data_IF_653614340290
#
_entry.id   IF_653614340290
#
_cell.length_a   1.000
_cell.length_b   1.000
_cell.length_c   1.000
_cell.angle_alpha   90.00
_cell.angle_beta   90.00
_cell.angle_gamma   90.00
#
_symmetry.space_group_name_H-M   'P 1'
#
loop_
_entity.id
_entity.type
_entity.pdbx_description
1 polymer ?
#
# COMPACT_ATOMS: atom_id res chain seq x y z
N UNK A 1 3.01 -10.69 -24.12
CA UNK A 1 2.47 -9.55 -23.30
C UNK A 1 2.58 -9.77 -21.89
N UNK A 2 3.15 -9.60 -20.93
CA UNK A 2 2.45 -9.98 -19.56
C UNK A 2 0.94 -9.48 -19.17
N UNK A 3 0.47 -10.27 -18.07
CA UNK A 3 -1.32 -9.88 -17.72
C UNK A 3 -0.99 -8.81 -16.94
N UNK A 4 -1.72 -7.49 -17.01
CA UNK A 4 -1.93 -6.67 -15.97
C UNK A 4 -1.97 -7.19 -14.56
N UNK A 5 -1.13 -6.68 -13.93
CA UNK A 5 -1.15 -7.38 -12.50
C UNK A 5 -2.14 -6.48 -11.49
N UNK A 6 -2.67 -7.28 -10.38
CA UNK A 6 -3.72 -6.99 -9.45
C UNK A 6 -3.23 -7.13 -7.96
N UNK A 7 -3.45 -5.52 -7.30
CA UNK A 7 -2.93 -5.56 -5.74
C UNK A 7 -4.23 -5.30 -5.27
N UNK A 8 -3.92 -6.05 -3.80
CA UNK A 8 -5.42 -6.00 -2.92
C UNK A 8 -4.83 -4.78 -2.44
N UNK A 9 -5.85 -3.44 -2.73
CA UNK A 9 -6.00 -2.27 -2.09
C UNK A 9 -6.01 -2.17 -0.21
N UNK A 10 -5.60 -2.59 0.74
CA UNK A 10 -5.67 -2.48 1.75
C UNK A 10 -6.02 -4.15 2.03
N UNK A 11 -5.76 -4.90 1.45
CA UNK A 11 -5.96 -6.28 1.42
C UNK A 11 -7.33 -6.39 0.67
N UNK A 12 -8.30 -7.47 0.44
CA UNK A 12 -9.43 -7.43 -0.30
C UNK A 12 -10.55 -6.54 0.46
N UNK A 13 -10.18 -5.38 0.54
CA UNK A 13 -10.62 -4.28 1.34
C UNK A 13 -12.60 -3.89 0.91
N UNK A 14 -12.93 -4.39 -0.41
CA UNK A 14 -13.92 -4.71 -1.10
C UNK A 14 -15.30 -5.26 -0.30
N UNK A 15 -14.48 -6.79 0.46
CA UNK A 15 -15.67 -7.54 1.11
C UNK A 15 -15.47 -7.72 2.54
N UNK A 16 -14.09 -7.29 2.69
CA UNK A 16 -13.32 -7.29 4.11
C UNK A 16 -13.09 -5.92 4.76
N UNK A 17 -12.90 -5.83 6.09
CA UNK A 17 -12.47 -4.88 6.63
C UNK A 17 -11.23 -4.46 6.15
N UNK A 18 -11.05 -2.91 5.71
CA UNK A 18 -9.74 -2.57 4.75
C UNK A 18 -8.23 -2.34 6.50
N UNK A 19 -7.39 -2.54 6.08
CA UNK A 19 -5.61 -3.11 6.50
C UNK A 19 -6.00 -3.82 7.64
N UNK A 20 -6.56 -5.17 8.07
CA UNK A 20 -6.47 -6.08 8.70
C UNK A 20 -6.21 -7.39 8.42
N UNK A 21 -6.00 -8.10 9.40
CA UNK A 21 -5.39 -9.11 9.02
C UNK A 21 -6.00 -10.53 8.09
N UNK A 22 -7.50 -10.46 8.75
CA UNK A 22 -8.60 -11.17 7.66
C UNK A 22 -8.54 -10.18 6.50
N UNK A 23 -8.78 -9.08 6.31
CA UNK A 23 -8.39 -8.61 4.62
C UNK A 23 -7.14 -9.13 3.69
N UNK A 24 -5.97 -9.45 4.40
CA UNK A 24 -4.51 -9.91 4.41
C UNK A 24 -4.69 -11.16 4.10
N UNK A 25 -5.50 -12.11 4.90
CA UNK A 25 -5.21 -13.46 4.53
C UNK A 25 -6.12 -13.96 3.47
N UNK A 26 -7.63 -13.57 3.07
CA UNK A 26 -8.42 -13.65 1.76
C UNK A 26 -7.99 -12.92 0.79
N UNK A 27 -7.30 -11.87 0.85
CA UNK A 27 -6.35 -11.42 -0.36
C UNK A 27 -5.84 -12.45 -1.14
N UNK A 28 -4.65 -12.87 0.12
CA UNK A 28 -3.58 -13.90 -0.12
C UNK A 28 -4.70 -15.43 -0.62
N UNK A 29 -5.75 -15.85 -0.46
CA UNK A 29 -6.71 -16.88 -0.75
C UNK A 29 -7.09 -16.60 -2.09
N UNK A 30 -7.71 -15.38 -2.15
CA UNK A 30 -7.58 -14.91 -3.80
C UNK A 30 -6.96 -14.54 -5.10
N UNK A 31 -5.54 -14.68 -4.58
CA UNK A 31 -4.37 -15.07 -5.44
C UNK A 31 -4.36 -13.83 -6.18
N UNK A 32 -4.28 -12.78 -5.16
CA UNK A 32 -3.81 -11.22 -5.87
C UNK A 32 -2.35 -11.36 -5.91
N UNK A 33 -2.25 -10.49 -7.22
CA UNK A 33 -0.36 -10.77 -7.63
C UNK A 33 0.33 -9.79 -6.31
N UNK A 34 -0.35 -9.12 -5.70
CA UNK A 34 0.51 -8.36 -4.32
C UNK A 34 -0.94 -7.71 -3.08
N UNK A 35 -0.06 -7.72 -2.28
CA UNK A 35 -1.12 -6.95 -1.32
C UNK A 35 -0.70 -5.97 -0.69
N UNK A 36 -1.38 -4.15 -1.23
CA UNK A 36 -0.93 -3.19 -0.62
C UNK A 36 -1.75 -3.30 0.56
N UNK A 37 -0.42 -2.31 1.73
CA UNK A 37 -1.08 -1.90 3.10
C UNK A 37 -0.20 -0.62 3.30
N UNK A 38 -0.95 0.30 4.63
CA UNK A 38 -0.17 1.43 5.08
C UNK A 38 0.17 1.01 6.32
N UNK A 39 1.58 1.94 6.34
CA UNK A 39 1.91 2.11 7.80
C UNK A 39 2.20 2.94 9.02
N UNK A 40 1.83 3.33 9.67
CA UNK A 40 2.23 4.69 10.26
C UNK A 40 2.64 4.33 12.31
N UNK A 41 2.85 5.70 13.09
CA UNK A 41 3.15 4.89 14.18
C UNK A 41 2.28 4.76 15.36
N UNK A 42 2.20 4.07 16.10
CA UNK A 42 1.05 4.38 17.56
C UNK A 42 1.91 5.20 18.38
N UNK A 43 1.36 5.93 19.49
CA UNK A 43 2.20 6.94 21.02
C UNK A 43 3.42 5.96 21.25
N UNK A 44 3.75 4.24 21.37
CA UNK A 44 4.68 3.97 21.83
C UNK A 44 5.57 3.44 20.48
N UNK A 45 5.41 4.28 19.55
CA UNK A 45 6.19 3.99 18.31
C UNK A 45 6.14 2.12 17.98
N UNK A 46 5.36 1.51 17.91
CA UNK A 46 5.28 0.44 17.02
C UNK A 46 4.42 0.97 15.83
N UNK A 47 4.98 -0.33 14.59
CA UNK A 47 4.59 0.47 13.53
C UNK A 47 3.39 -0.43 13.22
N UNK A 48 2.42 0.39 13.33
CA UNK A 48 0.87 -0.21 12.97
C UNK A 48 0.16 0.17 11.29
N UNK A 49 -1.01 -0.77 10.84
CA UNK A 49 -1.18 -0.80 9.84
C UNK A 49 -2.77 -0.45 10.22
N UNK A 50 -2.65 0.96 9.22
CA UNK A 50 -3.76 1.83 9.52
C UNK A 50 -3.81 2.91 8.02
N UNK A 51 -4.73 3.36 7.35
CA UNK A 51 -4.74 4.40 6.16
C UNK A 51 -4.73 6.06 6.87
N UNK A 52 -6.00 6.63 7.29
CA UNK A 52 -6.30 7.51 8.20
C UNK A 52 -4.99 7.70 9.50
N UNK A 53 -4.84 8.75 9.42
CA UNK A 53 -4.26 9.37 10.64
C UNK A 53 -4.99 9.79 12.28
N UNK A 54 -6.72 8.98 11.75
CA UNK A 54 -7.49 9.20 13.03
C UNK A 54 -8.36 8.08 12.96
N UNK A 55 -8.49 7.21 13.93
CA UNK A 55 -9.26 6.07 13.95
C UNK A 55 -10.98 6.13 13.49
N UNK A 56 -11.39 7.52 12.97
CA UNK A 56 -12.64 7.66 12.76
C UNK A 56 -13.59 7.23 11.79
N UNK A 57 -13.04 6.47 10.92
CA UNK A 57 -13.82 6.22 9.82
C UNK A 57 -13.78 4.87 9.94
N UNK A 58 -12.96 3.94 10.14
CA UNK A 58 -12.79 2.29 10.19
C UNK A 58 -12.96 1.39 11.44
N UNK A 59 -12.88 2.70 12.26
CA UNK A 59 -13.25 2.03 13.99
C UNK A 59 -14.07 2.45 14.75
N UNK A 60 -14.70 1.74 16.01
CA UNK A 60 -15.51 2.58 16.74
C UNK A 60 -14.72 3.30 17.79
N UNK A 61 -13.12 3.40 17.64
CA UNK A 61 -13.01 5.06 18.36
C UNK A 61 -12.74 6.15 17.72
N UNK A 62 -12.20 7.34 18.49
CA UNK A 62 -11.89 8.05 17.28
C UNK A 62 -10.80 8.95 17.66
N UNK A 63 -10.09 9.51 17.41
CA UNK A 63 -8.92 10.54 17.15
C UNK A 63 -7.53 10.23 16.51
N UNK A 64 -6.60 10.52 16.51
CA UNK A 64 -5.27 10.64 16.20
C UNK A 64 -4.73 9.40 16.57
N UNK A 65 -3.87 8.26 15.85
CA UNK A 65 -3.65 7.08 15.87
C UNK A 65 -2.61 7.45 16.89
N UNK A 66 -1.59 7.86 16.44
CA UNK A 66 -0.74 8.40 17.38
C UNK A 66 -0.59 8.89 18.61
N UNK A 67 -1.76 9.16 19.38
CA UNK A 67 -2.33 9.32 20.40
C UNK A 67 -2.22 8.03 21.22
N UNK A 68 -2.77 7.11 20.31
CA UNK A 68 -2.67 5.50 21.37
C UNK A 68 -1.28 4.48 21.63
N UNK A 69 -1.21 4.08 22.50
CA UNK A 69 -0.59 3.04 22.25
C UNK A 69 -0.71 1.62 21.66
N UNK A 70 -0.46 0.21 20.93
CA UNK A 70 -0.78 -0.34 20.66
C UNK A 70 -1.85 -1.06 20.93
N UNK A 71 -1.45 -1.29 22.74
CA UNK A 71 -2.89 -1.75 23.73
C UNK A 71 -3.86 -1.87 23.41
N UNK A 72 -3.79 0.01 23.67
CA UNK A 72 -4.83 0.69 23.27
C UNK A 72 -5.86 0.46 22.23
N UNK A 73 -4.50 0.77 21.17
CA UNK A 73 -5.43 0.61 19.65
C UNK A 73 -6.15 -1.39 19.22
N UNK A 74 -6.09 -2.02 19.92
CA UNK A 74 -5.93 -3.41 19.66
C UNK A 74 -7.84 -3.54 20.49
N UNK A 75 -7.88 -1.89 21.25
CA UNK A 75 -9.39 -2.33 22.05
C UNK A 75 -10.57 -1.94 20.62
N UNK A 76 -9.90 -1.25 19.77
CA UNK A 76 -11.06 -1.21 18.92
C UNK A 76 -11.52 -1.97 18.29
N UNK A 77 -12.68 -1.92 17.33
CA UNK A 77 -13.04 -2.89 16.54
C UNK A 77 -12.95 -1.87 14.97
N UNK A 78 -12.15 -2.60 14.36
CA UNK A 78 -11.95 -2.50 12.56
C UNK A 78 -12.28 -2.59 11.95
N UNK A 79 -14.10 -3.20 12.57
CA UNK A 79 -15.08 -3.37 11.15
C UNK A 79 -16.25 -2.36 11.31
N UNK A 80 -15.85 -0.99 11.05
CA UNK A 80 -16.74 -0.06 11.29
C UNK A 80 -17.18 -0.18 9.27
N UNK A 81 -16.63 0.03 9.16
CA UNK A 81 -16.81 -0.01 6.91
C UNK A 81 -16.97 -1.35 6.84
N UNK A 82 -17.05 -2.49 7.53
CA UNK A 82 -17.38 -3.88 6.50
C UNK A 82 -18.46 -4.77 7.77
N UNK A 83 -19.65 -3.91 8.43
CA UNK A 83 -20.30 -4.27 9.89
C UNK A 83 -20.35 -5.81 9.86
N UNK A 84 -20.50 -6.47 10.65
CA UNK A 84 -20.91 -7.86 10.45
C UNK A 84 -20.13 -9.02 9.97
N UNK A 85 -18.90 -8.34 8.74
CA UNK A 85 -17.43 -8.98 8.32
C UNK A 85 -16.70 -8.85 9.24
N UNK A 86 -15.94 -9.93 9.57
CA UNK A 86 -15.07 -9.87 10.31
C UNK A 86 -14.57 -9.77 11.49
N UNK A 87 -15.85 -10.30 12.39
CA UNK A 87 -15.94 -10.12 13.86
C UNK A 87 -14.46 -10.18 14.79
N UNK A 88 -14.25 -9.17 15.65
CA UNK A 88 -12.96 -9.15 16.26
C UNK A 88 -11.74 -8.37 15.38
N UNK A 89 -12.35 -8.07 14.25
CA UNK A 89 -11.24 -7.29 13.56
C UNK A 89 -10.05 -6.00 14.27
N UNK A 90 -8.86 -6.26 14.49
CA UNK A 90 -8.29 -5.44 15.09
C UNK A 90 -7.50 -4.66 14.47
N UNK A 91 -6.53 -3.18 14.26
CA UNK A 91 -5.97 -2.49 14.21
C UNK A 91 -4.32 -3.78 14.55
N UNK A 92 -3.81 -4.23 13.19
CA UNK A 92 -2.74 -4.99 13.67
C UNK A 92 -1.31 -4.17 13.51
N UNK A 93 -0.44 -4.63 13.89
CA UNK A 93 0.70 -4.60 13.71
C UNK A 93 1.07 -4.57 12.45
N UNK A 94 2.04 -3.65 12.10
CA UNK A 94 3.06 -4.35 11.11
C UNK A 94 4.34 -5.36 11.66
N UNK A 95 4.74 -5.86 12.46
CA UNK A 95 5.14 -7.14 12.69
C UNK A 95 4.09 -8.26 12.60
N UNK A 96 2.85 -8.64 13.46
CA UNK A 96 1.89 -9.39 12.97
C UNK A 96 2.14 -9.44 11.64
N UNK A 97 1.73 -8.46 10.60
CA UNK A 97 1.41 -8.86 9.33
C UNK A 97 2.76 -9.64 8.75
N UNK A 98 4.19 -8.98 8.84
CA UNK A 98 5.27 -9.82 8.89
C UNK A 98 5.15 -11.24 8.84
N UNK A 99 5.20 -11.38 10.25
CA UNK A 99 5.28 -12.43 10.38
C UNK A 99 4.57 -13.60 9.85
N UNK A 100 3.48 -12.97 9.56
CA UNK A 100 2.04 -13.68 8.61
C UNK A 100 2.43 -14.23 7.41
N UNK A 101 3.09 -13.09 6.62
CA UNK A 101 3.29 -13.03 5.26
C UNK A 101 5.04 -13.54 4.86
N UNK A 102 5.95 -14.21 5.99
CA UNK A 102 6.84 -15.04 5.97
C UNK A 102 6.21 -16.36 6.42
N UNK A 103 5.43 -16.98 6.69
CA UNK A 103 5.23 -18.20 6.19
C UNK A 103 4.53 -18.58 5.38
N UNK A 104 3.44 -17.46 4.45
CA UNK A 104 3.13 -17.88 2.88
C UNK A 104 4.51 -17.09 1.65
N UNK A 105 5.38 -18.00 1.24
CA UNK A 105 6.40 -17.76 0.23
C UNK A 105 5.55 -16.70 -1.45
N UNK A 106 4.42 -17.14 -1.08
CA UNK A 106 3.66 -16.60 -2.58
C UNK A 106 3.26 -15.04 -2.35
N UNK A 107 3.39 -14.71 -1.12
CA UNK A 107 2.98 -12.77 -0.74
C UNK A 107 4.06 -12.08 -0.61
N UNK A 108 3.15 -10.94 -1.80
CA UNK A 108 4.32 -9.87 -1.89
C UNK A 108 3.28 -8.72 -1.27
N UNK A 109 3.97 -7.82 -0.98
CA UNK A 109 3.41 -6.50 -0.70
C UNK A 109 4.11 -5.23 -1.28
N UNK A 110 2.76 -4.38 -0.70
CA UNK A 110 2.83 -3.15 -1.47
C UNK A 110 2.88 -2.32 -0.13
N UNK A 111 4.20 -1.59 0.24
CA UNK A 111 4.04 -0.54 1.88
C UNK A 111 4.36 0.35 1.48
N UNK A 112 2.76 1.33 1.94
CA UNK A 112 2.75 2.76 1.77
C UNK A 112 3.46 3.07 2.94
N UNK A 113 4.32 4.05 2.70
CA UNK A 113 4.85 5.29 3.96
C UNK A 113 3.81 5.87 4.67
N UNK A 114 3.09 6.10 5.12
CA UNK A 114 2.14 7.34 5.38
C UNK A 114 2.73 8.10 6.54
N UNK A 115 3.78 9.41 5.94
CA UNK A 115 4.23 10.50 6.39
C UNK A 115 3.90 11.59 5.93
N UNK A 116 3.23 11.67 4.85
CA UNK A 116 2.71 12.94 4.53
C UNK A 116 1.76 13.96 4.84
N UNK A 117 0.93 13.12 5.90
CA UNK A 117 0.28 14.41 6.75
C UNK A 117 0.49 14.57 8.32
N UNK A 118 1.03 13.43 9.03
CA UNK A 118 1.62 13.65 9.78
C UNK A 118 3.37 13.15 9.74
N UNK A 119 3.80 13.38 10.25
CA UNK A 119 5.32 13.31 10.29
C UNK A 119 6.06 12.50 11.01
N UNK A 120 6.23 10.95 11.18
CA UNK A 120 6.61 10.02 11.99
C UNK A 120 8.08 9.71 12.00
N UNK A 121 9.03 10.27 12.80
CA UNK A 121 10.42 9.90 13.24
C UNK A 121 10.42 8.77 13.24
N UNK A 122 11.73 8.11 12.27
CA UNK A 122 11.77 6.61 12.42
C UNK A 122 11.10 5.60 12.03
N UNK A 123 9.58 6.15 11.31
CA UNK A 123 8.96 5.29 10.82
C UNK A 123 9.72 4.28 9.19
N UNK A 124 10.25 4.65 8.66
CA UNK A 124 10.91 4.47 7.52
C UNK A 124 12.10 3.35 8.33
N UNK A 125 12.81 3.62 9.50
CA UNK A 125 13.74 2.86 9.86
C UNK A 125 13.62 1.33 10.80
N UNK A 126 12.12 1.92 10.84
CA UNK A 126 11.67 0.83 11.48
C UNK A 126 10.80 -0.48 10.92
N UNK A 127 10.30 -0.01 9.74
CA UNK A 127 9.21 -0.51 8.97
C UNK A 127 10.42 -1.32 8.64
N UNK A 128 11.52 -0.99 7.86
CA UNK A 128 12.71 -1.87 7.19
C UNK A 128 13.40 -2.39 8.23
N UNK A 129 12.95 -2.22 9.64
CA UNK A 129 14.25 -3.17 11.00
C UNK A 129 13.30 -4.45 10.59
N UNK A 130 11.75 -4.20 10.86
CA UNK A 130 10.99 -5.26 10.45
C UNK A 130 10.65 -6.01 9.34
N UNK A 131 10.87 -5.79 8.12
CA UNK A 131 11.04 -6.50 7.27
C UNK A 131 12.43 -7.24 6.59
N UNK A 132 13.48 -6.52 7.19
CA UNK A 132 14.79 -7.43 7.91
C UNK A 132 14.18 -8.59 8.66
N UNK A 133 13.95 -8.25 9.91
CA UNK A 133 13.89 -9.50 10.82
C UNK A 133 12.93 -10.78 10.07
N UNK A 134 12.08 -10.50 9.34
CA UNK A 134 11.58 -11.58 8.74
C UNK A 134 11.62 -11.90 7.26
N UNK A 135 13.03 -11.20 6.82
CA UNK A 135 13.76 -11.77 5.60
C UNK A 135 12.68 -11.37 4.11
N UNK A 136 12.11 -10.35 4.61
CA UNK A 136 10.58 -10.02 3.20
C UNK A 136 11.74 -9.39 2.04
N UNK A 137 12.78 -8.79 2.48
CA UNK A 137 13.13 -7.92 1.35
C UNK A 137 12.97 -8.06 0.01
N UNK A 138 12.98 -9.39 -0.34
CA UNK A 138 13.02 -9.70 -1.67
C UNK A 138 11.83 -9.87 -2.28
N UNK A 139 10.20 -10.00 -1.73
CA UNK A 139 8.79 -9.37 -1.36
C UNK A 139 8.04 -8.38 -1.44
N UNK A 140 8.74 -7.68 -1.20
CA UNK A 140 8.16 -6.06 -0.85
C UNK A 140 8.56 -4.87 -2.03
N UNK A 141 7.84 -4.10 -2.04
CA UNK A 141 8.76 -2.83 -2.55
C UNK A 141 7.35 -1.66 -1.92
N UNK A 142 8.19 -0.40 -1.96
CA UNK A 142 7.50 0.43 -1.26
C UNK A 142 6.78 1.98 -2.05
N UNK A 143 5.64 2.59 -1.36
CA UNK A 143 5.31 3.77 -1.66
C UNK A 143 5.14 4.77 -0.86
N UNK A 144 4.87 6.41 -1.35
CA UNK A 144 4.93 7.13 -0.59
C UNK A 144 4.45 8.54 -1.47
N UNK A 145 3.18 9.16 -0.77
CA UNK A 145 3.39 10.34 -1.47
C UNK A 145 3.94 11.46 -0.50
N UNK A 146 4.86 11.51 0.22
CA UNK A 146 6.30 11.96 1.08
C UNK A 146 7.42 11.07 0.00
N UNK A 147 7.46 12.25 -0.89
CA UNK A 147 8.63 11.38 -2.35
C UNK A 147 9.56 11.55 -1.16
N UNK A 148 10.18 12.98 0.39
CA UNK A 148 11.11 12.13 0.64
C UNK A 148 11.60 10.70 1.63
N UNK A 149 10.53 10.32 2.16
CA UNK A 149 10.71 9.17 2.52
C UNK A 149 11.13 7.81 1.87
N UNK A 150 10.74 8.29 0.39
CA UNK A 150 11.24 7.09 -0.92
C UNK A 150 12.72 7.58 -1.03
N UNK A 151 13.27 8.61 -0.81
CA UNK A 151 14.64 8.83 -0.95
C UNK A 151 15.26 8.56 0.34
N UNK A 152 14.79 8.26 1.43
CA UNK A 152 15.18 7.58 3.14
C UNK A 152 15.23 6.17 2.78
N UNK A 153 13.85 5.48 2.59
CA UNK A 153 14.43 4.22 1.68
C UNK A 153 15.29 3.77 0.87
N UNK A 154 15.43 4.83 -0.51
CA UNK A 154 16.60 3.80 -1.20
C UNK A 154 17.94 3.78 -0.67
N UNK A 155 18.37 5.28 0.51
CA UNK A 155 19.27 5.12 1.29
C UNK A 155 19.47 3.66 1.99
N UNK A 156 18.60 3.63 2.60
CA UNK A 156 18.53 2.46 3.35
C UNK A 156 18.15 0.81 3.30
N UNK A 157 17.35 1.00 2.66
CA UNK A 157 17.01 -0.62 0.95
C UNK A 157 17.22 -0.47 0.28
N UNK A 158 18.58 -0.04 -0.47
CA UNK A 158 18.84 -0.53 -1.55
C UNK A 158 18.88 -1.41 -2.29
N UNK A 159 18.05 -1.24 -3.89
CA UNK A 159 17.44 -2.86 -3.95
C UNK A 159 16.06 -3.06 -4.44
N UNK A 160 15.52 -2.59 -3.15
CA UNK A 160 13.84 -2.48 -3.05
C UNK A 160 13.04 -1.60 -3.73
N UNK A 161 12.28 -2.47 -4.50
CA UNK A 161 11.50 -1.18 -5.89
C UNK A 161 10.63 -0.32 -4.71
N UNK A 162 10.77 0.70 -5.76
CA UNK A 162 10.36 2.07 -4.90
C UNK A 162 8.60 3.07 -5.95
N UNK A 163 8.02 3.33 -5.51
CA UNK A 163 6.65 3.63 -6.22
C UNK A 163 6.36 5.39 -5.84
N UNK A 164 6.39 5.74 -6.76
CA UNK A 164 6.31 7.27 -7.00
C UNK A 164 4.56 7.30 -6.30
N UNK A 165 3.97 7.98 -5.36
CA UNK A 165 2.33 8.21 -5.58
C UNK A 165 2.43 9.75 -5.54
N UNK A 166 1.03 9.84 -6.35
CA UNK A 166 0.68 11.40 -6.49
C UNK A 166 -0.50 11.54 -6.90
N UNK A 167 -0.76 12.81 -6.25
CA UNK A 167 -2.24 13.13 -5.84
C UNK A 167 -2.89 13.51 -7.40
N UNK A 168 -4.54 12.89 -7.20
CA UNK A 168 -5.53 12.89 -8.45
C UNK A 168 -5.06 13.89 -9.26
N UNK A 169 -4.21 14.77 -9.51
CA UNK A 169 -3.94 16.21 -10.57
C UNK A 169 -2.77 15.72 -11.45
N UNK A 170 -2.41 14.41 -10.81
CA UNK A 170 -0.93 13.82 -11.93
C UNK A 170 0.34 14.55 -11.60
N UNK A 171 0.77 14.31 -12.75
CA UNK A 171 2.17 14.75 -12.79
C UNK A 171 2.93 14.12 -13.87
N UNK A 172 2.67 15.71 -14.57
CA UNK A 172 3.77 15.53 -16.24
C UNK A 172 5.23 15.13 -16.15
N UNK A 173 5.43 14.41 -17.09
CA UNK A 173 6.84 14.08 -17.34
C UNK A 173 7.10 13.14 -16.12
N UNK A 174 6.36 12.49 -15.52
CA UNK A 174 6.26 10.77 -14.39
C UNK A 174 7.44 10.37 -14.70
N UNK A 175 7.68 9.80 -15.58
CA UNK A 175 8.67 8.97 -16.14
C UNK A 175 10.09 9.23 -16.21
N UNK A 176 10.34 10.55 -16.44
CA UNK A 176 11.53 11.45 -16.31
C UNK A 176 11.75 11.65 -15.11
N UNK A 177 10.91 12.17 -14.16
CA UNK A 177 11.02 12.27 -13.05
C UNK A 177 11.66 11.15 -11.97
N UNK A 178 10.94 9.79 -12.18
CA UNK A 178 11.00 8.71 -11.97
C UNK A 178 12.54 8.39 -11.71
N UNK A 179 12.58 8.45 -12.95
CA UNK A 179 13.99 7.60 -13.62
C UNK A 179 15.49 8.50 -12.92
N UNK A 180 15.27 9.98 -12.81
CA UNK A 180 15.90 11.08 -12.76
C UNK A 180 16.17 10.98 -11.16
N UNK A 181 14.98 10.13 -9.74
CA UNK A 181 15.27 10.07 -8.60
C UNK A 181 15.58 8.54 -8.69
N UNK A 182 15.47 7.72 -9.31
CA UNK A 182 15.50 6.31 -9.38
C UNK A 182 14.41 5.38 -8.44
N UNK A 183 13.14 6.23 -8.98
CA UNK A 183 12.19 4.90 -8.89
C UNK A 183 11.52 4.27 -9.81
N UNK A 184 11.15 3.54 -9.33
CA UNK A 184 11.11 1.87 -10.37
C UNK A 184 8.94 2.03 -10.54
N UNK A 185 8.61 2.80 -10.10
CA UNK A 185 7.43 2.75 -10.37
C UNK A 185 6.74 4.28 -9.74
N UNK A 186 5.41 4.69 -11.12
CA UNK A 186 4.60 5.83 -10.73
C UNK A 186 3.26 5.34 -10.13
N UNK A 187 2.43 5.73 -9.30
CA UNK A 187 1.71 5.23 -8.92
C UNK A 187 0.62 6.49 -8.81
N UNK A 188 -0.42 6.40 -9.94
CA UNK A 188 -0.93 7.79 -10.40
C UNK A 188 -2.65 7.28 -10.06
N UNK A 189 -3.38 8.43 -9.62
CA UNK A 189 -4.66 7.94 -9.81
C UNK A 189 -5.56 7.51 -10.82
N UNK A 190 -6.07 7.10 -11.00
CA UNK A 190 -7.33 6.31 -11.97
C UNK A 190 -7.79 7.54 -13.25
N UNK A 191 -7.72 8.56 -12.46
CA UNK A 191 -8.84 10.01 -13.22
C UNK A 191 -7.47 10.50 -13.99
N UNK A 192 -6.24 10.26 -13.70
CA UNK A 192 -5.41 11.17 -14.05
C UNK A 192 -4.46 10.81 -15.53
N UNK A 193 -4.79 9.02 -15.52
CA UNK A 193 -4.24 8.32 -16.51
C UNK A 193 -4.22 8.27 -17.72
N UNK A 194 -3.56 8.90 -18.79
CA UNK A 194 -3.70 8.29 -20.30
C UNK A 194 -2.61 7.43 -20.82
N UNK A 195 -3.06 7.30 -22.63
CA UNK A 195 -2.13 5.88 -22.87
C UNK A 195 -0.60 6.76 -22.88
N UNK A 196 -0.82 7.85 -23.34
CA UNK A 196 0.56 8.65 -23.39
C UNK A 196 1.39 9.20 -22.35
N UNK A 197 0.62 9.43 -20.90
CA UNK A 197 1.43 9.24 -20.08
C UNK A 197 1.97 7.85 -19.54
N UNK A 198 1.20 6.64 -19.80
CA UNK A 198 1.77 5.32 -19.78
C UNK A 198 2.93 4.82 -20.44
N UNK A 199 3.00 5.41 -21.28
CA UNK A 199 3.97 5.37 -22.52
C UNK A 199 5.28 6.07 -22.40
N UNK A 200 4.64 7.49 -21.79
CA UNK A 200 5.95 8.64 -21.39
C UNK A 200 7.10 7.71 -20.15
N UNK A 201 6.37 6.85 -19.21
CA UNK A 201 7.11 6.39 -17.75
C UNK A 201 7.38 5.08 -18.77
N UNK A 202 6.95 4.02 -19.88
CA UNK A 202 7.49 2.85 -20.31
C UNK A 202 8.96 3.59 -21.08
N UNK A 203 9.17 4.50 -22.05
CA UNK A 203 10.17 5.04 -22.67
C UNK A 203 11.29 5.24 -21.37
N UNK A 204 11.13 5.51 -20.31
CA UNK A 204 11.84 5.64 -19.36
C UNK A 204 12.10 4.46 -18.33
N UNK A 205 11.26 3.34 -19.25
CA UNK A 205 11.77 2.01 -18.10
C UNK A 205 11.25 2.26 -16.69
N UNK A 206 10.29 3.10 -16.42
CA UNK A 206 9.29 3.31 -15.27
C UNK A 206 7.69 2.44 -15.41
N UNK A 207 7.46 1.58 -14.82
CA UNK A 207 5.73 0.87 -14.38
C UNK A 207 4.98 1.96 -13.79
N UNK A 208 3.81 1.36 -14.59
CA UNK A 208 2.95 2.67 -14.13
C UNK A 208 1.96 1.35 -13.46
N UNK A 209 1.83 1.82 -12.31
CA UNK A 209 0.85 1.44 -10.93
C UNK A 209 -0.40 1.92 -10.45
N UNK A 210 -1.82 2.13 -11.21
CA UNK A 210 -2.79 2.94 -10.93
C UNK A 210 -3.99 2.36 -9.55
N UNK A 211 -4.13 3.56 -8.66
CA UNK A 211 -5.05 3.36 -7.62
C UNK A 211 -6.25 4.54 -8.01
N UNK A 212 -7.60 3.76 -8.11
CA UNK A 212 -8.26 2.87 -7.11
C UNK A 212 -8.91 2.29 -8.38
N UNK A 213 -8.85 1.04 -9.07
CA UNK A 213 -9.50 0.34 -9.90
C UNK A 213 -10.51 -0.88 -9.50
N UNK A 214 -11.44 -0.11 -9.95
CA UNK A 214 -12.41 -1.27 -8.99
C UNK A 214 -13.80 -1.62 -10.15
N UNK A 215 -13.98 -0.65 -10.74
CA UNK A 215 -15.45 -1.19 -12.00
C UNK A 215 -14.59 -1.80 -13.17
N UNK A 216 -15.52 -2.96 -13.99
CA UNK A 216 -14.71 -3.22 -14.84
C UNK A 216 -14.35 -3.16 -16.17
N UNK A 217 -14.86 -1.36 -16.46
CA UNK A 217 -14.63 -0.78 -17.44
C UNK A 217 -13.55 -0.26 -17.33
N UNK A 218 -13.06 0.34 -16.05
CA UNK A 218 -11.73 0.99 -15.77
C UNK A 218 -10.65 -0.11 -15.69
N UNK A 219 -10.91 -1.52 -15.64
CA UNK A 219 -10.08 -2.46 -15.65
C UNK A 219 -10.10 -2.81 -17.31
N UNK A 220 -10.85 -2.80 -18.08
CA UNK A 220 -10.50 -2.54 -19.11
C UNK A 220 -9.85 -1.21 -20.30
N UNK A 221 -10.16 -0.23 -19.81
CA UNK A 221 -9.18 1.15 -20.08
C UNK A 221 -7.89 0.76 -19.64
N UNK A 222 -7.84 0.85 -18.50
CA UNK A 222 -6.24 0.18 -17.97
C UNK A 222 -4.98 -0.37 -18.73
N UNK A 223 -6.36 -1.58 -19.03
CA UNK A 223 -5.56 -2.84 -19.53
C UNK A 223 -5.04 -2.35 -21.41
N UNK A 224 -5.83 -1.61 -22.43
CA UNK A 224 -5.88 -1.03 -23.34
C UNK A 224 -4.68 -0.01 -23.26
N UNK A 225 -4.42 1.13 -21.56
CA UNK A 225 -3.71 1.84 -21.92
C UNK A 225 -2.30 0.74 -21.58
N UNK A 226 -2.23 -0.52 -21.27
CA UNK A 226 -1.21 -1.17 -21.13
C UNK A 226 -0.49 -0.77 -19.62
N UNK A 227 -0.93 -0.36 -18.89
CA UNK A 227 -0.66 -0.37 -17.60
C UNK A 227 0.12 -1.49 -17.12
N UNK A 228 1.03 -1.63 -15.82
CA UNK A 228 1.58 -2.98 -15.32
C UNK A 228 1.00 -3.31 -14.39
N UNK A 229 0.16 -2.54 -13.33
CA UNK A 229 -1.02 -2.99 -12.57
C UNK A 229 -1.89 -1.73 -12.01
N UNK A 230 -2.61 -2.25 -11.29
CA UNK A 230 -3.82 -1.80 -10.82
C UNK A 230 -3.61 -2.46 -9.54
N UNK A 231 -4.16 -1.01 -8.13
CA UNK A 231 -4.73 -1.64 -7.19
C UNK A 231 -6.22 -1.31 -6.51
N UNK A 232 -6.94 -2.60 -6.20
CA UNK A 232 -8.49 -2.98 -6.18
C UNK A 232 -8.60 -3.23 -5.43
N UNK A 233 -9.54 -2.81 -4.68
CA UNK A 233 -10.40 -3.05 -2.77
C UNK A 233 -11.10 -4.69 -3.42
N UNK A 234 -11.26 -5.19 -4.63
CA UNK A 234 -11.89 -6.37 -5.40
C UNK A 234 -11.08 -7.42 -6.53
N UNK A 235 -11.15 -8.44 -6.03
CA UNK A 235 -10.26 -9.66 -6.71
C UNK A 235 -10.78 -9.17 -8.43
N UNK A 236 -9.94 -9.43 -9.11
CA UNK A 236 -10.09 -9.44 -10.73
C UNK A 236 -11.76 -9.82 -11.09
N UNK A 237 -12.35 -8.77 -11.93
CA UNK A 237 -14.03 -9.42 -12.08
C UNK A 237 -14.34 -10.50 -13.58
#
# INVERSE_FOLDING_TARGET
>A
MSMMKVYAHRGLSGLYPENTMIAFQRAAEAKFDAIELDVQLSRDGQVVVIHDETLDRTTDGSGLVMSYSVADLRRFDASRVRPGVGRDARIPTFEEYCEWASSDPSVRTNIEIKSSVIYYPGLEEKTFAIIQKYHLEGRVFFSSFNHLSLILMQQMAPGIPLGLLVLPQGLVNAGSLCRRFGFDYFHPALSSVTAESVAECHDHGVGVQVWTVDAQADFERMAAAKVDAVFSNFARP
#
